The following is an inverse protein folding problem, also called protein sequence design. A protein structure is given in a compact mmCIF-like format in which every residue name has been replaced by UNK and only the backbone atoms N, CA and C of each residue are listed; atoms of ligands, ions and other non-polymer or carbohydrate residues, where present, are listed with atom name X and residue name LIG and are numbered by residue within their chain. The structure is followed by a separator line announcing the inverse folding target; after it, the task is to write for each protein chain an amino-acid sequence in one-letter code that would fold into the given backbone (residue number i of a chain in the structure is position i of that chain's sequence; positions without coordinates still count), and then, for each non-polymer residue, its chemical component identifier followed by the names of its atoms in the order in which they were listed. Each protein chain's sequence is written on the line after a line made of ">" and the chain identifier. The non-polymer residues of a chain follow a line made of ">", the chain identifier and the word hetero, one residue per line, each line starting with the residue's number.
data_IF_040181853440
#
_entry.id   IF_040181853440
#
_cell.length_a   1.000
_cell.length_b   1.000
_cell.length_c   1.000
_cell.angle_alpha   90.00
_cell.angle_beta   90.00
_cell.angle_gamma   90.00
#
_symmetry.space_group_name_H-M   'P 1'
#
loop_
_entity.id
_entity.type
_entity.pdbx_description
1 polymer ?
#
# COMPACT_ATOMS: atom_id res chain seq x y z
N UNK A 1 -5.47 -27.17 4.82
CA UNK A 1 -6.70 -25.89 4.99
C UNK A 1 -6.10 -24.22 4.37
N UNK A 2 -6.99 -23.84 3.29
CA UNK A 2 -6.32 -22.82 3.08
C UNK A 2 -7.23 -21.55 4.03
N UNK A 3 -5.99 -21.17 4.53
CA UNK A 3 -6.37 -19.79 5.31
C UNK A 3 -6.86 -18.54 4.71
N UNK A 4 -8.14 -18.16 5.33
CA UNK A 4 -8.97 -17.64 5.38
C UNK A 4 -8.15 -15.91 4.97
N UNK A 5 -7.24 -15.31 3.89
CA UNK A 5 -6.91 -14.05 4.67
C UNK A 5 -7.68 -13.60 4.93
N UNK A 6 -7.91 -12.66 6.34
CA UNK A 6 -8.91 -11.66 6.51
C UNK A 6 -8.21 -10.36 5.59
N UNK A 7 -8.78 -9.92 4.63
CA UNK A 7 -8.12 -7.95 4.63
C UNK A 7 -7.29 -7.63 5.45
N UNK A 8 -6.18 -7.36 5.36
CA UNK A 8 -5.35 -6.25 5.56
C UNK A 8 -5.60 -4.87 5.74
N UNK A 9 -6.44 -4.21 6.68
CA UNK A 9 -6.82 -2.98 6.11
C UNK A 9 -6.21 -1.80 7.07
N UNK A 10 -6.21 -1.05 6.83
CA UNK A 10 -5.47 0.34 7.12
C UNK A 10 -6.18 1.86 6.92
N UNK A 11 -6.35 2.50 7.67
CA UNK A 11 -7.10 3.75 7.81
C UNK A 11 -6.17 4.79 6.67
N UNK A 12 -7.06 5.53 6.28
CA UNK A 12 -6.39 6.73 5.34
C UNK A 12 -6.49 8.07 5.79
N UNK A 13 -5.41 8.73 6.24
CA UNK A 13 -5.56 9.95 6.89
C UNK A 13 -4.23 10.90 6.09
N UNK A 14 -5.18 12.17 6.31
CA UNK A 14 -4.05 13.17 5.82
C UNK A 14 -2.29 12.86 5.68
N UNK A 15 -1.71 13.44 5.29
CA UNK A 15 -0.46 13.21 5.33
C UNK A 15 0.46 14.19 6.19
N UNK A 16 -0.46 15.69 5.75
CA UNK A 16 0.20 17.00 6.67
C UNK A 16 -0.73 17.76 6.49
N UNK A 17 -1.15 18.79 7.52
CA UNK A 17 -2.02 19.88 7.80
C UNK A 17 -2.04 20.36 6.21
N UNK A 18 -1.36 20.66 5.36
CA UNK A 18 -0.96 21.33 4.49
C UNK A 18 -1.08 20.75 2.87
N UNK A 19 -0.91 19.72 3.13
CA UNK A 19 -0.83 18.77 1.94
C UNK A 19 -1.87 18.33 1.85
N UNK A 20 -2.20 18.10 0.41
CA UNK A 20 -2.96 17.36 -0.94
C UNK A 20 -3.39 15.65 -0.49
N UNK A 21 -1.63 15.01 -0.15
CA UNK A 21 -1.56 13.87 -0.07
C UNK A 21 -2.08 13.25 1.10
N UNK A 22 -2.42 12.02 1.11
CA UNK A 22 -2.68 10.93 1.74
C UNK A 22 -1.81 10.05 2.33
N UNK A 23 -2.12 9.46 3.45
CA UNK A 23 -1.25 8.59 4.26
C UNK A 23 -2.17 7.31 4.51
N UNK A 24 -1.38 6.37 4.46
CA UNK A 24 -1.85 4.62 5.09
C UNK A 24 -0.88 4.30 6.04
N UNK A 25 -0.93 3.20 6.81
CA UNK A 25 -0.03 2.85 7.29
C UNK A 25 -0.29 1.30 6.55
N UNK A 26 1.20 0.71 5.38
CA UNK A 26 1.42 -0.38 5.16
C UNK A 26 0.75 -1.65 6.65
N UNK A 27 0.20 -2.56 6.43
CA UNK A 27 0.14 -3.40 7.43
C UNK A 27 1.53 -4.08 7.52
N UNK A 28 1.72 -4.82 9.11
CA UNK A 28 3.35 -5.34 8.74
C UNK A 28 3.25 -6.20 8.25
N UNK A 29 2.12 -7.26 7.86
CA UNK A 29 2.26 -8.77 7.12
C UNK A 29 2.82 -8.62 5.44
N UNK A 30 2.03 -7.20 5.24
CA UNK A 30 2.13 -6.76 3.87
C UNK A 30 3.64 -6.09 3.97
N UNK A 31 4.19 -5.38 4.70
CA UNK A 31 5.50 -5.26 4.50
C UNK A 31 6.75 -5.82 4.55
N UNK A 32 6.37 -7.03 5.26
CA UNK A 32 7.38 -8.25 5.07
C UNK A 32 7.45 -9.26 4.16
N UNK A 33 5.91 -9.30 3.44
CA UNK A 33 5.82 -10.06 1.99
C UNK A 33 6.29 -9.51 1.05
N UNK A 34 6.08 -7.90 1.04
CA UNK A 34 6.71 -7.04 0.14
C UNK A 34 8.40 -6.65 0.06
N UNK A 35 9.28 -7.18 1.57
CA UNK A 35 10.35 -7.09 1.70
C UNK A 35 10.26 -5.28 2.14
N UNK A 36 9.94 -4.54 2.47
CA UNK A 36 9.95 -3.15 2.44
C UNK A 36 10.40 -2.37 3.83
N UNK A 37 11.28 -2.07 3.82
CA UNK A 37 12.01 -1.13 4.95
C UNK A 37 12.00 0.54 5.08
N UNK A 38 11.84 0.98 5.79
CA UNK A 38 11.94 2.38 6.40
C UNK A 38 13.20 3.08 5.72
N UNK A 39 12.89 3.94 4.42
CA UNK A 39 13.94 4.23 3.23
C UNK A 39 13.65 3.99 2.25
N UNK A 40 13.27 2.64 1.96
CA UNK A 40 13.10 1.86 0.38
C UNK A 40 11.72 2.82 0.04
N UNK A 41 12.52 3.19 -1.57
CA UNK A 41 11.36 3.69 -2.14
C UNK A 41 10.29 2.78 -3.19
N UNK A 42 9.07 3.38 -3.26
CA UNK A 42 7.99 2.95 -3.99
C UNK A 42 7.49 3.53 -4.83
N UNK A 43 7.12 2.67 -5.83
CA UNK A 43 6.27 3.07 -7.35
C UNK A 43 4.99 2.81 -6.79
N UNK A 44 4.04 3.78 -7.74
CA UNK A 44 2.33 3.40 -7.55
C UNK A 44 2.28 3.36 -9.14
N UNK A 45 1.44 2.47 -9.10
CA UNK A 45 0.58 2.29 -11.19
C UNK A 45 -0.72 1.88 -10.15
N UNK A 46 -1.90 3.08 -11.49
CA UNK A 46 -2.97 2.64 -11.25
C UNK A 46 -3.27 1.88 -12.36
N UNK A 47 -4.46 0.80 -11.81
CA UNK A 47 -5.18 -0.02 -12.51
C UNK A 47 -6.71 0.39 -12.50
N UNK A 48 -7.69 -0.54 -13.54
CA UNK A 48 -9.33 -0.45 -13.65
C UNK A 48 -9.29 -2.06 -13.87
N UNK A 49 -9.66 -2.62 -13.20
CA UNK A 49 -10.16 -3.81 -12.98
C UNK A 49 -11.91 -4.04 -12.96
N UNK A 50 -12.36 -4.47 -13.68
CA UNK A 50 -13.76 -4.78 -13.20
C UNK A 50 -14.93 -3.43 -12.86
N UNK A 51 -14.18 -1.90 -12.87
CA UNK A 51 -14.80 -1.13 -12.90
C UNK A 51 -14.57 -0.76 -11.61
N UNK A 52 -13.30 -0.92 -11.23
CA UNK A 52 -12.78 -0.99 -9.61
C UNK A 52 -11.39 -0.32 -9.87
N UNK A 53 -11.36 0.84 -9.42
CA UNK A 53 -9.64 1.54 -9.40
C UNK A 53 -9.18 0.80 -8.38
N UNK A 54 -7.45 -0.02 -8.55
CA UNK A 54 -6.90 -0.74 -8.00
C UNK A 54 -5.28 0.48 -7.65
N UNK A 55 -4.24 0.77 -6.87
CA UNK A 55 -3.22 1.08 -6.55
C UNK A 55 -2.69 -0.03 -6.45
N UNK A 56 -1.60 -0.42 -7.18
CA UNK A 56 -0.52 -1.25 -7.56
C UNK A 56 0.75 -0.80 -7.23
N UNK A 57 1.48 -1.37 -5.92
CA UNK A 57 2.84 -1.07 -4.77
C UNK A 57 3.64 -1.49 -5.14
N UNK A 58 4.59 -1.08 -5.90
CA UNK A 58 6.13 -1.91 -5.90
C UNK A 58 7.43 -1.04 -5.29
N UNK A 59 8.04 -2.26 -4.51
CA UNK A 59 9.47 -1.78 -4.15
C UNK A 59 10.22 -1.36 -5.18
N UNK A 60 10.57 -0.19 -5.29
CA UNK A 60 11.75 0.29 -6.48
C UNK A 60 13.38 0.05 -5.90
N UNK A 61 13.49 -1.06 -6.51
CA UNK A 61 14.55 -1.79 -7.20
C UNK A 61 15.65 -0.61 -7.91
N UNK A 62 16.82 0.11 -7.59
CA UNK A 62 17.96 1.18 -8.50
C UNK A 62 18.57 0.42 -9.40
#
# INVERSE_FOLDING_TARGET
>A
MMKSVMPSLSKVARASTNSKSVRATIPEDIAEQLEVDVGDLLVWKIEEQKGKKRAIIEKWES
#
